data_IF_312079724924
#
_entry.id   IF_312079724924
#
_cell.length_a   1.000
_cell.length_b   1.000
_cell.length_c   1.000
_cell.angle_alpha   90.00
_cell.angle_beta   90.00
_cell.angle_gamma   90.00
#
_symmetry.space_group_name_H-M   'P 1'
#
loop_
_entity.id
_entity.type
_entity.pdbx_description
1 polymer ?
#
# COMPACT_ATOMS: atom_id res chain seq x y z
N UNK A 1 4.06 -3.06 -23.42
CA UNK A 1 3.63 -2.37 -22.10
C UNK A 1 2.68 -2.57 -21.18
N UNK A 2 2.33 -2.71 -19.35
CA UNK A 2 1.09 -3.07 -19.14
C UNK A 2 0.40 -1.94 -18.32
N UNK A 3 -0.55 -0.98 -18.80
CA UNK A 3 -0.99 -0.30 -18.48
C UNK A 3 -2.46 -0.45 -17.65
N UNK A 4 -2.36 0.46 -16.58
CA UNK A 4 -3.44 -0.12 -15.54
C UNK A 4 -3.30 -1.58 -14.67
N UNK A 5 -3.42 -1.46 -13.84
CA UNK A 5 -3.65 -2.76 -12.69
C UNK A 5 -5.25 -3.11 -12.71
N UNK A 6 -5.32 -4.01 -13.89
CA UNK A 6 -7.41 -3.80 -13.86
C UNK A 6 -7.36 -5.92 -14.54
N UNK A 7 -8.14 -6.28 -14.58
CA UNK A 7 -8.55 -7.44 -15.46
C UNK A 7 -6.97 -8.69 -14.75
N UNK A 8 -6.70 -9.14 -15.78
CA UNK A 8 -5.95 -9.83 -15.27
C UNK A 8 -4.54 -9.68 -14.70
N UNK A 9 -4.43 -8.09 -14.92
CA UNK A 9 -3.34 -7.68 -13.96
C UNK A 9 -3.52 -6.86 -12.92
N UNK A 10 -4.53 -7.46 -11.98
CA UNK A 10 -5.09 -6.79 -10.99
C UNK A 10 -4.25 -7.15 -9.80
N UNK A 11 -3.44 -8.37 -10.23
CA UNK A 11 -2.73 -8.96 -9.16
C UNK A 11 -1.80 -7.58 -8.69
N UNK A 12 -0.95 -6.98 -9.65
CA UNK A 12 -0.14 -6.26 -9.40
C UNK A 12 -0.68 -4.53 -8.91
N UNK A 13 -2.04 -4.09 -8.36
CA UNK A 13 -2.47 -2.94 -7.69
C UNK A 13 -2.18 -3.65 -5.96
N UNK A 14 -2.12 -2.54 -4.91
CA UNK A 14 -1.77 -2.57 -3.86
C UNK A 14 -3.36 -2.97 -3.24
N UNK A 15 -4.22 -2.92 -4.00
CA UNK A 15 -6.02 -3.21 -3.62
C UNK A 15 -6.16 -4.35 -3.78
N UNK A 16 -5.34 -5.26 -4.42
CA UNK A 16 -5.58 -6.70 -4.44
C UNK A 16 -5.00 -7.45 -3.16
N UNK A 17 -6.32 -8.86 -2.91
CA UNK A 17 -6.21 -8.80 -1.87
C UNK A 17 -5.45 -10.11 -1.98
N UNK A 18 -4.40 -10.05 -0.99
CA UNK A 18 -2.96 -10.92 -1.01
C UNK A 18 -2.25 -10.91 -0.03
N UNK A 19 -1.77 -11.87 1.54
CA UNK A 19 -1.41 -11.32 2.45
C UNK A 19 0.01 -10.67 1.93
N UNK A 20 0.48 -9.56 3.19
CA UNK A 20 1.65 -8.55 2.90
C UNK A 20 2.26 -8.88 4.13
N UNK A 21 3.10 -9.11 4.51
CA UNK A 21 3.85 -9.27 5.88
C UNK A 21 4.82 -8.10 6.04
N UNK A 22 4.57 -6.85 6.98
CA UNK A 22 5.13 -5.66 7.30
C UNK A 22 5.28 -5.78 8.54
N UNK A 23 6.64 -5.29 8.83
CA UNK A 23 7.27 -5.19 10.16
C UNK A 23 6.99 -6.39 11.40
N UNK A 24 6.99 -7.74 10.84
CA UNK A 24 6.32 -8.61 11.71
C UNK A 24 4.19 -9.26 11.21
N UNK A 25 3.68 -7.96 11.34
CA UNK A 25 2.97 -7.84 11.10
C UNK A 25 2.13 -8.54 9.55
N UNK A 26 1.29 -9.77 9.47
CA UNK A 26 0.31 -9.66 8.37
C UNK A 26 -0.50 -9.02 7.67
N UNK A 27 -0.43 -8.50 6.95
CA UNK A 27 -1.83 -7.52 6.29
C UNK A 27 -2.46 -8.18 4.71
N UNK A 28 -3.93 -8.11 4.88
CA UNK A 28 -4.82 -8.64 4.09
C UNK A 28 -4.80 -8.30 2.56
N UNK A 29 -4.37 -7.25 2.30
CA UNK A 29 -3.48 -6.52 0.88
C UNK A 29 -2.34 -5.47 1.59
N UNK A 30 -1.49 -5.23 0.16
CA UNK A 30 -0.63 -3.94 0.55
C UNK A 30 -0.88 -2.68 0.83
N UNK A 31 -1.86 -2.15 0.40
CA UNK A 31 -2.96 -0.71 1.28
C UNK A 31 -2.80 -0.96 2.24
N UNK A 32 -3.27 -1.84 2.98
CA UNK A 32 -3.66 -2.08 4.71
C UNK A 32 -2.29 -1.63 4.98
N UNK A 33 -1.04 -2.49 4.94
CA UNK A 33 -0.09 -2.72 5.22
C UNK A 33 0.70 -1.42 5.21
N UNK A 34 0.75 -0.46 3.93
CA UNK A 34 1.24 0.78 3.81
C UNK A 34 0.35 1.76 4.32
N UNK A 35 -0.84 1.36 4.69
CA UNK A 35 -1.72 2.84 5.48
C UNK A 35 -1.16 2.35 6.75
N UNK A 36 -1.15 1.09 7.54
CA UNK A 36 -0.51 1.13 8.90
C UNK A 36 0.99 1.82 8.96
N UNK A 37 1.77 1.90 8.28
CA UNK A 37 3.12 2.26 8.19
C UNK A 37 3.20 3.32 8.56
N UNK A 38 2.28 4.42 7.88
CA UNK A 38 2.26 5.70 8.55
C UNK A 38 1.98 6.04 10.02
N UNK A 39 1.42 5.33 10.22
CA UNK A 39 0.41 5.25 11.76
C UNK A 39 1.46 4.62 12.69
N UNK A 40 2.40 3.53 12.95
CA UNK A 40 3.11 2.86 13.67
C UNK A 40 4.02 3.33 15.21
N UNK A 41 4.07 4.61 14.59
CA UNK A 41 4.70 5.49 16.02
C UNK A 41 3.26 5.74 16.95
N UNK A 42 1.97 5.83 16.43
CA UNK A 42 0.87 6.27 17.58
C UNK A 42 0.74 4.80 18.61
N UNK A 43 1.15 5.22 20.09
CA UNK A 43 0.44 4.15 20.84
C UNK A 43 -0.63 4.23 21.65
N UNK A 44 -1.24 3.60 22.12
CA UNK A 44 -2.82 3.42 21.91
C UNK A 44 -2.70 4.49 23.00
N UNK A 45 -1.87 5.17 24.13
CA UNK A 45 -2.13 6.47 24.56
C UNK A 45 -2.77 7.86 23.84
N UNK A 46 -1.69 7.71 22.04
CA UNK A 46 -1.78 8.76 21.33
C UNK A 46 -2.98 9.06 20.58
N UNK A 47 -3.81 7.69 20.78
CA UNK A 47 -4.74 7.19 20.10
C UNK A 47 -5.80 7.66 20.50
N UNK A 48 -5.72 7.29 21.88
CA UNK A 48 -6.68 7.68 22.93
C UNK A 48 -7.09 9.94 23.43
N UNK A 49 -5.76 10.01 22.98
CA UNK A 49 -6.02 11.64 23.37
C UNK A 49 -6.02 12.13 21.63
N UNK A 50 -5.61 11.98 20.90
CA UNK A 50 -5.74 12.51 19.60
C UNK A 50 -6.54 12.40 18.53
N UNK A 51 -7.32 10.64 18.22
CA UNK A 51 -8.42 10.36 17.59
C UNK A 51 -9.83 10.30 18.54
N UNK A 52 -10.97 11.06 17.50
CA UNK A 52 -12.24 10.90 17.76
C UNK A 52 -12.61 9.55 18.32
N UNK A 53 -13.75 9.43 19.64
CA UNK A 53 -14.11 7.68 19.77
C UNK A 53 -14.88 7.31 19.14
N UNK A 54 -15.82 7.85 18.28
CA UNK A 54 -16.67 7.35 16.99
C UNK A 54 -15.15 6.57 15.87
N UNK A 55 -14.33 6.98 15.70
CA UNK A 55 -13.14 6.59 15.06
C UNK A 55 -12.50 5.53 15.59
N UNK A 56 -12.32 5.38 16.79
CA UNK A 56 -11.75 4.25 17.75
C UNK A 56 -13.06 3.34 17.59
N UNK A 57 -14.20 3.41 17.40
CA UNK A 57 -15.17 2.57 18.00
C UNK A 57 -15.48 1.53 15.86
N UNK A 58 -15.18 2.92 15.66
CA UNK A 58 -15.79 2.10 13.62
C UNK A 58 -14.97 1.29 13.26
N UNK A 59 -13.66 1.43 14.13
CA UNK A 59 -12.74 0.90 13.03
C UNK A 59 -11.84 -0.49 14.28
N UNK A 60 -12.07 -0.27 15.20
CA UNK A 60 -11.99 -1.61 16.27
C UNK A 60 -10.60 -1.47 16.77
N UNK A 61 -9.88 0.02 17.54
CA UNK A 61 -8.56 -0.61 17.52
C UNK A 61 -9.02 -0.83 19.26
N UNK A 62 -8.15 -1.49 19.51
CA UNK A 62 -8.29 -2.72 20.95
C UNK A 62 -7.02 -1.30 21.43
N UNK A 63 -7.49 -0.18 22.55
CA UNK A 63 -6.67 0.50 23.24
C UNK A 63 -5.71 -0.11 24.23
N UNK A 64 -6.57 -1.56 24.44
CA UNK A 64 -5.02 -2.22 25.22
C UNK A 64 -3.98 -2.82 24.74
N UNK A 65 -4.61 -2.99 23.54
CA UNK A 65 -3.70 -3.35 22.82
C UNK A 65 -2.13 -2.84 22.24
N UNK A 66 -0.61 -2.71 22.69
CA UNK A 66 0.60 -2.17 22.11
C UNK A 66 0.73 -1.94 20.54
N UNK A 67 0.04 -3.11 20.08
CA UNK A 67 0.12 -2.99 18.63
C UNK A 67 -1.38 -2.68 18.05
N UNK A 68 -1.96 -1.83 18.60
CA UNK A 68 -3.68 -1.75 18.07
C UNK A 68 -3.53 -0.87 16.50
N UNK A 69 -2.53 -0.54 16.04
CA UNK A 69 -2.54 0.25 14.83
C UNK A 69 -2.19 -0.99 14.00
N UNK A 70 -1.64 -1.91 13.87
CA UNK A 70 -1.22 -2.59 13.41
C UNK A 70 -2.69 -3.54 13.06
N UNK A 71 -2.61 -3.83 14.18
CA UNK A 71 -3.81 -5.08 13.96
C UNK A 71 -5.36 -4.16 13.58
N UNK A 72 -5.30 -3.00 13.98
CA UNK A 72 -6.62 -2.29 13.00
C UNK A 72 -6.61 -2.63 11.72
N UNK A 73 -5.43 -2.31 11.15
CA UNK A 73 -5.42 -2.37 10.22
C UNK A 73 -5.40 -3.76 9.11
N UNK A 74 -4.66 -4.64 9.79
CA UNK A 74 -4.33 -6.39 9.28
C UNK A 74 -5.61 -6.77 8.45
N UNK A 75 -6.94 -6.70 9.13
CA UNK A 75 -7.60 -7.48 8.44
C UNK A 75 -8.59 -6.58 7.42
N UNK A 76 -8.50 -5.19 7.25
CA UNK A 76 -9.04 -4.41 6.55
C UNK A 76 -9.02 -4.77 5.43
N UNK A 77 -9.99 -3.92 4.53
CA UNK A 77 -10.30 -3.95 2.69
C UNK A 77 -9.20 -2.38 2.57
N UNK A 78 -8.97 -2.51 1.03
CA UNK A 78 -7.98 -1.31 0.93
C UNK A 78 -8.56 -0.35 0.90
N UNK A 79 -9.75 -0.50 0.52
CA UNK A 79 -10.80 1.05 0.76
C UNK A 79 -10.82 1.14 2.22
N UNK A 80 -11.30 0.30 2.91
CA UNK A 80 -11.30 1.03 4.60
C UNK A 80 -10.09 1.75 5.09
N UNK A 81 -8.92 1.03 4.83
CA UNK A 81 -7.43 1.01 5.39
C UNK A 81 -7.11 2.40 4.52
N UNK A 82 -7.45 3.08 3.67
CA UNK A 82 -7.61 3.88 2.47
C UNK A 82 -8.05 5.39 3.31
N UNK A 83 -9.30 4.77 3.81
CA UNK A 83 -10.46 5.81 4.13
C UNK A 83 -9.68 6.33 6.04
N UNK A 84 -9.61 5.14 6.35
CA UNK A 84 -9.20 5.44 8.09
C UNK A 84 -7.12 6.44 7.90
N UNK A 85 -6.61 6.04 7.01
CA UNK A 85 -5.46 6.71 6.51
C UNK A 85 -5.60 7.98 6.53
N UNK A 86 -6.53 8.73 6.11
CA UNK A 86 -6.63 10.37 6.17
C UNK A 86 -7.60 10.97 7.19
N UNK A 87 -7.44 10.12 8.43
CA UNK A 87 -8.43 10.45 9.45
C UNK A 87 -7.01 10.61 10.77
N UNK A 88 -5.76 10.29 10.73
CA UNK A 88 -4.99 9.73 11.81
C UNK A 88 -3.92 10.61 11.27
N UNK A 89 -2.80 11.41 12.50
CA UNK A 89 -1.85 12.02 12.31
C UNK A 89 -0.52 11.31 11.85
N UNK A 90 -0.22 11.42 10.34
CA UNK A 90 0.99 11.00 9.81
C UNK A 90 2.61 11.46 10.22
N UNK A 91 3.08 10.08 10.27
CA UNK A 91 4.53 10.21 11.01
C UNK A 91 5.28 11.44 9.98
N UNK A 92 6.10 12.05 11.27
CA UNK A 92 6.66 13.37 10.15
C UNK A 92 7.46 13.11 9.28
N UNK A 93 8.38 11.79 9.49
CA UNK A 93 9.01 11.30 8.31
C UNK A 93 8.88 10.62 7.19
N UNK A 94 7.62 10.52 6.80
CA UNK A 94 7.01 9.71 5.75
C UNK A 94 7.47 10.06 4.56
N UNK A 95 7.50 11.07 4.26
CA UNK A 95 8.10 11.54 2.79
C UNK A 95 9.68 11.10 2.79
N UNK A 96 10.48 10.95 3.41
CA UNK A 96 11.89 10.54 3.30
C UNK A 96 11.84 8.89 3.44
N UNK A 97 10.40 8.20 3.81
CA UNK A 97 10.88 6.83 3.77
C UNK A 97 9.83 5.93 3.29
N UNK A 98 8.55 6.28 2.68
CA UNK A 98 7.40 6.11 1.63
C UNK A 98 7.95 4.97 0.44
N UNK A 99 8.85 5.51 -0.08
CA UNK A 99 9.39 4.62 -1.58
C UNK A 99 9.89 2.70 -0.66
N UNK A 100 10.97 3.34 0.54
CA UNK A 100 11.74 1.89 1.08
C UNK A 100 10.62 1.07 1.75
N UNK A 101 9.65 1.51 2.19
CA UNK A 101 8.54 1.27 3.06
C UNK A 101 7.38 0.09 1.57
N UNK A 102 7.22 0.68 0.45
CA UNK A 102 6.64 0.11 -0.19
C UNK A 102 7.23 -0.95 -1.27
N UNK A 103 9.20 -0.57 -1.13
CA UNK A 103 9.60 -1.76 -1.51
C UNK A 103 9.56 -2.90 -0.82
N UNK A 104 9.57 -2.79 0.64
CA UNK A 104 9.23 -3.85 1.25
C UNK A 104 8.11 -4.61 1.40
N UNK A 105 6.99 -3.95 1.30
CA UNK A 105 5.83 -4.14 1.03
C UNK A 105 5.48 -5.32 -0.14
N UNK A 106 5.74 -4.74 -1.44
CA UNK A 106 6.30 -5.10 -2.13
C UNK A 106 6.58 -6.48 -2.76
N UNK A 107 8.21 -6.70 -2.06
CA UNK A 107 9.20 -7.47 -2.03
C UNK A 107 8.14 -8.88 -1.12
N UNK A 108 7.32 -8.43 0.14
CA UNK A 108 6.98 -9.23 0.85
C UNK A 108 5.73 -10.18 0.07
N UNK A 109 4.83 -9.31 -0.80
CA UNK A 109 3.74 -9.72 -1.70
C UNK A 109 4.37 -11.03 -2.43
N UNK A 110 5.46 -10.74 -3.42
CA UNK A 110 5.28 -11.37 -4.04
C UNK A 110 6.73 -12.68 -3.61
N UNK A 111 7.45 -12.00 -2.87
CA UNK A 111 8.16 -13.36 -2.72
C UNK A 111 7.95 -14.49 -2.17
N UNK A 112 6.90 -14.06 -1.50
CA UNK A 112 6.16 -14.85 -0.13
C UNK A 112 5.28 -15.90 -0.69
N UNK A 113 4.67 -15.49 -1.76
CA UNK A 113 3.75 -16.29 -3.13
C UNK A 113 3.98 -16.48 -4.43
N UNK A 114 4.26 -17.86 -4.61
CA UNK A 114 4.25 -18.76 -5.45
C UNK A 114 3.99 -18.19 -6.54
N UNK A 115 2.48 -18.28 -6.46
CA UNK A 115 1.50 -17.70 -7.46
C UNK A 115 1.79 -16.82 -7.89
N UNK A 116 1.50 -15.61 -7.34
CA UNK A 116 1.93 -14.04 -7.47
C UNK A 116 3.47 -13.81 -8.18
N UNK A 117 4.30 -14.58 -7.55
CA UNK A 117 5.63 -14.29 -8.28
C UNK A 117 5.66 -15.16 -9.64
N UNK A 118 5.32 -16.09 -9.95
CA UNK A 118 5.25 -16.20 -11.32
C UNK A 118 4.19 -15.35 -11.94
N UNK A 119 3.27 -14.85 -11.53
CA UNK A 119 2.48 -14.06 -12.51
C UNK A 119 3.08 -12.66 -12.77
N UNK A 120 4.18 -12.61 -11.77
CA UNK A 120 5.02 -11.28 -12.31
C UNK A 120 6.03 -11.41 -12.72
N UNK A 121 7.03 -12.66 -12.92
CA UNK A 121 7.87 -13.03 -13.96
C UNK A 121 7.40 -13.26 -15.19
N UNK A 122 5.85 -13.52 -15.20
CA UNK A 122 5.60 -13.56 -16.67
C UNK A 122 5.02 -12.35 -16.82
N UNK A 123 5.32 -11.08 -16.71
CA UNK A 123 5.04 -10.16 -17.59
C UNK A 123 6.35 -9.56 -18.45
N UNK A 124 7.59 -10.65 -17.67
CA UNK A 124 8.77 -10.36 -18.71
C UNK A 124 9.22 -9.37 -18.37
N UNK A 125 9.64 -8.69 -19.70
CA UNK A 125 10.15 -7.03 -19.82
C UNK A 125 9.41 -6.10 -19.97
N UNK A 126 8.19 -6.59 -19.82
CA UNK A 126 7.46 -5.23 -20.10
C UNK A 126 7.14 -4.51 -19.19
N UNK A 127 7.15 -3.08 -20.23
CA UNK A 127 6.94 -1.88 -18.61
C UNK A 127 5.63 -2.04 -17.95
N UNK A 128 5.76 -1.80 -16.46
CA UNK A 128 4.41 -1.49 -15.91
C UNK A 128 4.43 -0.61 -15.43
N UNK A 129 2.75 0.24 -15.77
CA UNK A 129 2.61 1.64 -15.24
C UNK A 129 1.01 1.55 -14.33
N UNK A 130 1.04 2.18 -13.86
CA UNK A 130 -0.14 2.29 -13.01
C UNK A 130 -0.85 3.99 -13.17
N UNK A 131 -1.40 3.25 -14.22
CA UNK A 131 -2.44 4.12 -14.84
C UNK A 131 -3.42 4.42 -14.17
N UNK A 132 -3.63 5.64 -13.80
CA UNK A 132 -5.09 5.95 -13.22
C UNK A 132 -5.59 7.75 -13.75
N UNK A 133 -6.61 7.85 -13.10
CA UNK A 133 -7.72 9.38 -13.53
C UNK A 133 -8.16 9.79 -12.16
N UNK A 134 -7.23 9.65 -11.10
CA UNK A 134 -7.88 10.41 -9.80
C UNK A 134 -6.20 11.38 -9.32
N UNK A 135 -5.39 11.88 -10.62
CA UNK A 135 -4.46 12.66 -10.03
C UNK A 135 -3.14 12.09 -9.15
N UNK A 136 -2.87 11.07 -8.91
CA UNK A 136 -2.09 10.14 -8.73
C UNK A 136 -0.92 10.24 -9.70
N UNK A 137 0.10 11.18 -9.34
CA UNK A 137 1.02 11.30 -10.25
C UNK A 137 2.44 10.90 -9.25
N UNK A 138 2.68 10.65 -8.01
CA UNK A 138 3.20 9.93 -7.32
C UNK A 138 3.84 8.56 -7.61
N UNK A 139 2.68 7.91 -6.99
CA UNK A 139 2.61 5.93 -7.37
C UNK A 139 2.14 5.97 -8.81
N UNK A 140 1.55 6.46 -9.85
CA UNK A 140 0.59 5.91 -10.57
C UNK A 140 1.54 7.47 -11.88
N UNK A 141 0.90 6.68 -13.08
CA UNK A 141 0.86 7.83 -14.15
C UNK A 141 -0.80 8.26 -14.04
N UNK A 142 -1.05 9.90 -13.99
CA UNK A 142 -2.42 10.02 -14.49
C UNK A 142 -2.74 10.52 -15.92
N UNK A 143 -3.63 10.02 -16.43
CA UNK A 143 -4.25 10.09 -17.92
C UNK A 143 -5.36 10.99 -17.92
N UNK A 144 -6.25 11.50 -16.84
CA UNK A 144 -7.34 12.41 -16.90
C UNK A 144 -7.05 13.67 -17.44
N UNK A 145 -7.84 14.65 -17.76
CA UNK A 145 -7.51 16.18 -18.54
C UNK A 145 -6.94 16.92 -17.94
N UNK A 146 -6.41 16.87 -16.74
CA UNK A 146 -5.59 17.95 -15.65
C UNK A 146 -4.56 17.58 -15.71
N UNK A 147 -3.82 15.95 -15.99
CA UNK A 147 -2.43 15.82 -16.10
C UNK A 147 -1.85 14.91 -17.08
N UNK A 148 -3.10 15.39 -18.23
CA UNK A 148 -2.29 14.29 -19.56
C UNK A 148 -1.14 14.78 -20.51
N UNK A 149 -0.80 16.13 -19.89
CA UNK A 149 0.36 16.71 -20.48
C UNK A 149 1.81 16.41 -19.84
N UNK A 150 1.53 15.55 -18.22
CA UNK A 150 2.95 15.45 -17.44
C UNK A 150 3.23 14.38 -17.46
N UNK A 151 4.08 13.60 -17.52
CA UNK A 151 4.04 12.24 -16.70
C UNK A 151 4.71 12.19 -15.59
N UNK A 152 3.59 11.02 -14.81
CA UNK A 152 3.48 10.57 -13.50
C UNK A 152 4.65 9.90 -13.28
N UNK A 153 5.07 10.09 -11.90
CA UNK A 153 6.64 8.85 -11.55
C UNK A 153 6.18 7.46 -11.37
N UNK A 154 5.29 7.12 -11.53
CA UNK A 154 4.55 5.35 -11.26
C UNK A 154 5.59 4.87 -10.45
N UNK A 155 6.05 5.29 -8.94
CA UNK A 155 6.44 4.32 -8.34
C UNK A 155 6.38 2.93 -8.17
N UNK A 156 5.14 2.74 -7.96
CA UNK A 156 4.51 1.71 -7.65
C UNK A 156 4.99 0.61 -8.77
N UNK A 157 5.01 1.15 -10.33
CA UNK A 157 5.32 0.40 -11.66
C UNK A 157 6.69 -0.07 -11.37
N UNK A 158 7.54 1.07 -10.93
CA UNK A 158 9.07 0.77 -11.20
C UNK A 158 9.65 0.34 -9.95
N UNK A 159 9.00 0.03 -8.47
CA UNK A 159 9.48 -1.18 -7.57
C UNK A 159 8.56 -2.59 -7.84
N UNK A 160 7.56 -2.42 -8.72
CA UNK A 160 7.25 -3.77 -9.21
C UNK A 160 8.25 -4.71 -10.35
N UNK A 161 8.71 -3.51 -11.11
CA UNK A 161 10.03 -4.11 -11.92
C UNK A 161 10.79 -4.18 -11.74
N UNK A 162 11.53 -3.46 -10.42
CA UNK A 162 12.54 -3.76 -9.58
C UNK A 162 12.69 -4.73 -8.64
N UNK A 163 11.47 -5.07 -7.81
CA UNK A 163 11.04 -6.68 -7.55
C UNK A 163 11.34 -7.45 -8.40
N UNK A 164 10.50 -7.55 -9.18
CA UNK A 164 10.59 -8.39 -10.67
C UNK A 164 12.22 -9.03 -10.82
N UNK A 165 12.77 -7.71 -11.04
CA UNK A 165 14.08 -8.09 -11.73
C UNK A 165 15.38 -8.92 -10.76
N UNK A 166 14.58 -8.78 -9.38
CA UNK A 166 15.50 -9.27 -7.92
C UNK A 166 14.71 -10.97 -7.90
N UNK A 167 13.46 -11.40 -8.09
CA UNK A 167 12.95 -12.45 -8.24
C UNK A 167 13.43 -13.40 -9.39
N UNK A 168 13.84 -12.78 -10.32
CA UNK A 168 14.76 -13.52 -11.85
C UNK A 168 15.34 -14.49 -11.45
#
# INVERSE_FOLDING_TARGET
MIAGFRDDFRFLSNFYNAPVTYNGVTYKNSEAAFQAAKFLHLTPDDIRAKISPSIIDDYGFDLTDDHCVEHAFAAMSAADAKKLGRKLPIRPDWENVKFDIMREIVDSKFANNAYLKRKLLATGDEQLVERNWWHDNIWGDCACDRCKNRAGKNMLGVILMETRARLK
#
